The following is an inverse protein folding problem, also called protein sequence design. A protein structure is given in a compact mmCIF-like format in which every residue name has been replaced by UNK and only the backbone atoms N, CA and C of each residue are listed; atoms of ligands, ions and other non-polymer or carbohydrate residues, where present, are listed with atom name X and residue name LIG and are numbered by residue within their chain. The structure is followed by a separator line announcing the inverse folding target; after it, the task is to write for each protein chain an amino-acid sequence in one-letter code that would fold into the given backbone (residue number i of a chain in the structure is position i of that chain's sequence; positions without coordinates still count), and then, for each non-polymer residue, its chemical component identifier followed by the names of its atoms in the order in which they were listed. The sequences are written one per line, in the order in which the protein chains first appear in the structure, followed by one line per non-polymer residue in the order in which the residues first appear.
data_IF_549839934366
#
_entry.id   IF_549839934366
#
_cell.length_a   1.000
_cell.length_b   1.000
_cell.length_c   1.000
_cell.angle_alpha   90.00
_cell.angle_beta   90.00
_cell.angle_gamma   90.00
#
_symmetry.space_group_name_H-M   'P 1'
#
loop_
_entity.id
_entity.type
_entity.pdbx_description
1 polymer ?
#
# COMPACT_ATOMS: atom_id res chain seq x y z
N UNK A 1 10.94 12.16 7.99
CA UNK A 1 10.02 11.04 7.70
C UNK A 1 10.91 9.52 7.81
N UNK A 2 9.98 8.82 8.20
CA UNK A 2 10.50 7.23 8.55
C UNK A 2 10.46 6.17 7.36
N UNK A 3 10.96 5.54 7.34
CA UNK A 3 11.28 4.98 5.70
C UNK A 3 11.22 3.27 6.25
N UNK A 4 10.43 2.42 5.63
CA UNK A 4 9.86 0.99 5.83
C UNK A 4 10.83 0.51 4.64
N UNK A 5 10.38 -0.84 4.53
CA UNK A 5 10.52 -2.09 3.28
C UNK A 5 9.27 -3.01 3.33
N UNK A 6 8.47 -2.90 2.17
CA UNK A 6 7.14 -4.10 1.97
C UNK A 6 8.08 -5.48 1.79
N UNK A 7 7.68 -6.66 2.48
CA UNK A 7 8.20 -7.75 2.06
C UNK A 7 7.37 -8.22 0.86
N UNK A 8 6.46 -7.75 0.33
CA UNK A 8 6.08 -7.74 -1.42
C UNK A 8 7.79 -8.69 -1.97
N UNK A 9 8.74 -7.63 -1.60
CA UNK A 9 9.61 -8.08 -2.46
C UNK A 9 10.25 -9.83 -2.05
N UNK A 10 9.67 -10.24 -0.53
CA UNK A 10 10.03 -11.39 -0.54
C UNK A 10 9.18 -12.65 -1.00
N UNK A 11 7.90 -12.13 -1.84
CA UNK A 11 7.18 -13.28 -2.64
C UNK A 11 8.07 -13.55 -3.73
N UNK A 12 8.10 -15.17 -4.36
CA UNK A 12 8.96 -15.26 -5.48
C UNK A 12 7.56 -16.25 -6.18
N UNK A 13 7.51 -16.06 -7.32
CA UNK A 13 6.93 -16.41 -8.16
C UNK A 13 7.60 -17.56 -8.84
N UNK A 14 7.52 -19.16 -8.85
CA UNK A 14 7.94 -19.98 -9.47
C UNK A 14 7.75 -19.77 -10.19
N UNK A 15 7.48 -19.44 -11.60
CA UNK A 15 7.18 -19.65 -13.49
C UNK A 15 7.35 -21.26 -13.74
N UNK A 16 6.70 -22.10 -13.11
CA UNK A 16 6.96 -23.81 -14.04
C UNK A 16 5.64 -24.02 -14.48
N UNK A 17 5.54 -24.18 -16.00
CA UNK A 17 4.75 -24.42 -17.31
C UNK A 17 3.47 -23.68 -17.20
N UNK A 18 3.62 -22.29 -16.51
CA UNK A 18 1.48 -21.91 -16.33
C UNK A 18 1.39 -22.18 -14.66
N UNK A 19 2.08 -22.76 -13.72
CA UNK A 19 1.18 -23.00 -12.82
C UNK A 19 1.55 -21.95 -11.78
N UNK A 20 0.71 -21.02 -11.72
CA UNK A 20 0.98 -19.81 -10.86
C UNK A 20 1.11 -20.48 -9.39
N UNK A 21 1.08 -21.64 -9.01
CA UNK A 21 0.42 -22.29 -7.48
C UNK A 21 1.74 -22.35 -6.89
N UNK A 22 3.10 -21.71 -7.15
CA UNK A 22 4.13 -21.67 -5.97
C UNK A 22 4.75 -21.05 -5.71
N UNK A 23 3.77 -19.91 -4.68
CA UNK A 23 4.73 -18.83 -4.34
C UNK A 23 5.61 -19.77 -3.47
N UNK A 24 6.31 -18.77 -3.19
CA UNK A 24 7.88 -19.25 -2.07
C UNK A 24 7.74 -17.61 -1.39
N UNK A 25 8.69 -17.73 -0.27
CA UNK A 25 8.74 -16.67 0.13
C UNK A 25 10.64 -16.54 0.60
N UNK A 26 10.86 -15.50 0.10
CA UNK A 26 12.70 -15.24 0.52
C UNK A 26 12.35 -14.79 1.97
N UNK A 27 14.01 -15.08 2.37
CA UNK A 27 13.97 -13.99 3.41
C UNK A 27 14.93 -13.03 3.61
N UNK A 28 14.69 -12.03 2.84
CA UNK A 28 15.34 -10.98 2.44
C UNK A 28 15.10 -9.16 3.32
N UNK A 29 14.19 -8.94 2.99
CA UNK A 29 13.99 -7.54 3.38
C UNK A 29 14.09 -7.19 4.81
N UNK A 30 13.35 -8.27 5.55
CA UNK A 30 13.12 -8.39 7.19
C UNK A 30 15.16 -8.05 7.80
N UNK A 31 16.09 -8.69 6.90
CA UNK A 31 17.09 -8.58 7.44
C UNK A 31 17.89 -7.12 6.84
N UNK A 32 17.64 -6.96 5.45
CA UNK A 32 17.70 -5.45 5.18
C UNK A 32 17.25 -4.20 6.24
N UNK A 33 15.77 -4.70 6.50
CA UNK A 33 15.20 -3.30 7.21
C UNK A 33 15.88 -3.25 8.52
N UNK A 34 16.32 -4.17 9.14
CA UNK A 34 16.95 -4.06 10.44
C UNK A 34 18.48 -4.05 10.55
N UNK A 35 19.33 -4.25 9.87
CA UNK A 35 20.20 -3.61 9.03
C UNK A 35 20.23 -1.92 9.35
N UNK A 36 19.67 -1.55 8.52
CA UNK A 36 19.69 -0.10 8.37
C UNK A 36 18.34 0.53 8.80
N UNK A 37 18.37 0.11 10.13
CA UNK A 37 17.13 0.79 11.09
C UNK A 37 15.76 1.37 10.53
N UNK A 38 15.24 0.85 9.68
CA UNK A 38 13.71 0.41 9.12
C UNK A 38 12.78 -0.08 9.49
N UNK A 39 11.80 0.31 9.27
CA UNK A 39 10.58 -0.52 9.46
C UNK A 39 10.30 -1.67 8.75
N UNK A 40 9.48 -2.78 8.80
CA UNK A 40 8.59 -3.32 7.30
C UNK A 40 7.14 -3.06 7.56
N UNK A 41 6.93 -2.97 6.21
CA UNK A 41 5.71 -3.49 5.82
C UNK A 41 4.99 -5.52 5.87
N UNK A 42 4.32 -5.62 6.62
CA UNK A 42 3.74 -6.89 6.49
C UNK A 42 2.88 -7.00 5.28
N UNK A 43 3.64 -7.90 3.91
CA UNK A 43 2.29 -7.88 3.10
C UNK A 43 2.21 -8.71 2.53
N UNK A 44 2.25 -10.55 3.39
CA UNK A 44 2.33 -11.80 2.87
C UNK A 44 0.60 -12.05 2.91
N UNK A 45 0.09 -11.41 3.66
CA UNK A 45 -1.49 -11.54 4.00
C UNK A 45 -2.30 -10.37 2.89
N UNK A 46 -1.86 -9.48 2.06
CA UNK A 46 -2.24 -9.37 0.69
C UNK A 46 -2.86 -10.21 -0.21
N UNK A 47 -2.71 -11.54 -0.31
CA UNK A 47 -3.35 -12.78 -0.89
C UNK A 47 -4.41 -13.04 0.32
N UNK A 48 -5.54 -13.60 -0.10
CA UNK A 48 -6.43 -13.44 0.75
C UNK A 48 -6.52 -15.31 1.55
N UNK A 49 -5.63 -16.42 0.06
CA UNK A 49 -5.07 -17.30 0.39
C UNK A 49 -4.16 -17.40 1.29
N UNK A 50 -3.27 -16.86 1.83
CA UNK A 50 -2.45 -16.85 2.38
C UNK A 50 -3.74 -16.45 4.32
N UNK A 51 -4.27 -16.17 4.42
CA UNK A 51 -5.14 -15.70 5.01
C UNK A 51 -5.90 -16.65 5.94
N UNK A 52 -6.45 -17.56 4.46
CA UNK A 52 -7.14 -19.19 4.79
C UNK A 52 -6.43 -20.03 4.82
N UNK A 53 -6.45 -21.09 3.67
CA UNK A 53 -5.51 -21.95 3.26
C UNK A 53 -4.07 -22.51 3.29
N UNK A 54 -3.74 -21.45 3.02
CA UNK A 54 -2.24 -21.25 3.24
C UNK A 54 -1.40 -20.31 4.28
N UNK A 55 -2.55 -20.47 5.39
CA UNK A 55 -2.18 -19.21 7.04
C UNK A 55 -0.82 -20.24 7.22
N UNK A 56 -1.08 -21.36 7.63
CA UNK A 56 0.06 -22.27 8.84
C UNK A 56 1.57 -22.11 8.18
N UNK A 57 1.47 -22.43 6.60
CA UNK A 57 2.47 -22.17 6.10
C UNK A 57 2.78 -20.75 5.78
N UNK A 58 2.08 -19.54 5.64
CA UNK A 58 2.44 -18.56 5.80
C UNK A 58 2.70 -17.45 6.99
N UNK A 59 2.19 -18.10 7.91
CA UNK A 59 2.48 -17.35 9.56
C UNK A 59 3.52 -17.45 9.91
N UNK A 60 4.62 -18.36 9.77
CA UNK A 60 5.89 -18.74 10.60
C UNK A 60 6.77 -17.02 9.70
N UNK A 61 6.90 -16.76 8.37
CA UNK A 61 7.28 -16.22 7.80
C UNK A 61 7.13 -14.78 8.19
N UNK A 62 5.73 -14.77 8.74
CA UNK A 62 5.28 -13.08 8.88
C UNK A 62 5.58 -13.27 10.22
N UNK A 63 5.71 -14.18 11.21
CA UNK A 63 6.45 -13.92 12.41
C UNK A 63 7.55 -13.48 12.42
N UNK A 64 8.03 -14.21 11.79
CA UNK A 64 10.07 -13.64 11.55
C UNK A 64 10.04 -12.51 10.72
N UNK A 65 9.12 -12.54 9.80
CA UNK A 65 9.60 -10.44 9.47
C UNK A 65 9.25 -9.75 10.85
N UNK A 66 8.02 -9.94 11.12
CA UNK A 66 7.66 -8.91 12.24
C UNK A 66 8.61 -8.68 13.16
N UNK A 67 8.91 -9.78 13.92
CA UNK A 67 10.53 -10.15 14.54
C UNK A 67 11.63 -8.96 14.48
N UNK A 68 11.55 -8.89 13.21
CA UNK A 68 13.15 -8.11 12.56
C UNK A 68 13.22 -6.61 13.04
N UNK A 69 11.83 -5.98 13.39
CA UNK A 69 11.83 -4.39 12.78
C UNK A 69 10.68 -4.02 14.22
N UNK A 70 10.92 -2.79 14.75
CA UNK A 70 10.19 -2.74 15.66
C UNK A 70 8.92 -1.56 15.15
N UNK A 71 9.15 -1.41 14.46
CA UNK A 71 8.13 -0.26 14.04
C UNK A 71 7.22 -1.14 12.65
N UNK A 72 5.80 -1.60 12.03
CA UNK A 72 5.13 -2.20 11.55
C UNK A 72 4.05 -1.55 10.77
N UNK A 73 3.62 -1.80 9.62
CA UNK A 73 2.59 -1.68 8.75
C UNK A 73 1.82 -3.41 8.27
N UNK A 74 1.28 -2.93 7.92
CA UNK A 74 0.60 -4.16 7.16
C UNK A 74 -0.33 -4.10 6.14
N UNK A 75 -0.22 -4.65 5.34
CA UNK A 75 -1.19 -4.75 3.86
C UNK A 75 -1.94 -5.40 4.17
N UNK A 76 -3.87 -4.97 3.43
CA UNK A 76 -4.46 -5.97 3.35
C UNK A 76 -4.64 -6.59 2.15
N UNK A 77 -5.37 -7.17 2.11
CA UNK A 77 -5.65 -8.24 1.36
C UNK A 77 -6.96 -7.05 0.23
N UNK A 78 -6.47 -6.94 -1.38
CA UNK A 78 -6.54 -6.17 -2.52
C UNK A 78 -7.65 -6.72 -3.69
N UNK A 79 -7.46 -8.08 -4.04
CA UNK A 79 -7.87 -8.48 -5.24
C UNK A 79 -10.00 -8.89 -3.99
N UNK A 80 -10.62 -8.85 -5.46
CA UNK A 80 -12.01 -9.10 -5.19
C UNK A 80 -12.49 -8.21 -4.32
N UNK A 81 -11.72 -7.29 -3.56
CA UNK A 81 -12.63 -6.85 -1.80
C UNK A 81 -12.87 -5.20 -2.80
N UNK A 82 -14.71 -5.31 -2.80
CA UNK A 82 -14.94 -3.59 -3.29
C UNK A 82 -15.95 -3.00 -2.03
N UNK A 83 -15.52 -2.75 -1.19
CA UNK A 83 -16.35 -2.11 -0.12
C UNK A 83 -17.64 -1.44 -0.72
N UNK A 84 -17.24 -0.65 -1.67
CA UNK A 84 -18.59 0.36 -2.12
C UNK A 84 -19.21 -0.77 -3.30
N UNK A 85 -19.00 -1.94 -3.23
CA UNK A 85 -19.61 -2.28 -4.41
C UNK A 85 -21.41 -2.66 -4.10
N UNK A 86 -22.29 -3.04 -5.15
CA UNK A 86 -23.57 -2.78 -5.43
C UNK A 86 -24.47 -3.81 -4.44
N UNK A 87 -23.55 -5.13 -4.72
CA UNK A 87 -23.69 -6.32 -4.62
C UNK A 87 -23.72 -6.39 -2.66
N UNK A 88 -24.59 -6.98 -1.78
CA UNK A 88 -24.15 -6.50 -0.58
C UNK A 88 -23.59 -7.66 0.02
N UNK A 89 -23.35 -9.09 -0.79
CA UNK A 89 -22.25 -9.83 -0.91
C UNK A 89 -21.02 -10.04 -1.22
N UNK A 90 -20.61 -9.07 -1.72
CA UNK A 90 -19.29 -8.67 -2.34
C UNK A 90 -18.52 -7.30 -1.11
N UNK A 91 -20.12 -6.64 -0.88
CA UNK A 91 -19.85 -5.25 0.58
C UNK A 91 -19.18 -6.91 1.66
N UNK A 92 -20.03 -7.38 1.91
CA UNK A 92 -19.41 -8.57 3.42
C UNK A 92 -18.21 -9.17 2.94
N UNK A 93 -17.90 -9.65 1.71
CA UNK A 93 -16.46 -10.38 1.92
C UNK A 93 -15.64 -8.93 2.25
N UNK A 94 -15.40 -7.93 1.55
CA UNK A 94 -14.46 -7.15 2.21
C UNK A 94 -15.06 -6.88 3.69
N UNK A 95 -16.00 -6.67 4.11
CA UNK A 95 -15.79 -6.04 5.77
C UNK A 95 -15.31 -7.30 6.41
N UNK A 96 -15.29 -8.57 6.03
CA UNK A 96 -15.04 -9.69 6.90
C UNK A 96 -13.26 -9.76 6.99
N UNK A 97 -12.49 -9.37 5.78
CA UNK A 97 -11.59 -9.48 5.07
C UNK A 97 -10.51 -8.75 6.10
N UNK A 98 -11.32 -6.79 6.04
CA UNK A 98 -10.81 -6.18 6.62
C UNK A 98 -11.00 -6.56 8.38
N UNK A 99 -12.36 -6.90 9.14
CA UNK A 99 -11.81 -7.56 10.21
C UNK A 99 -10.61 -7.94 10.45
N UNK A 100 -10.79 -9.57 9.97
CA UNK A 100 -9.71 -10.10 9.54
C UNK A 100 -8.04 -9.81 9.95
N UNK A 101 -8.08 -8.52 8.71
CA UNK A 101 -6.95 -7.76 8.70
C UNK A 101 -6.30 -6.80 9.72
N UNK A 102 -7.46 -6.28 10.49
CA UNK A 102 -7.35 -5.35 11.64
C UNK A 102 -6.83 -6.07 12.77
N UNK A 103 -7.36 -7.34 12.70
CA UNK A 103 -7.17 -7.89 14.32
C UNK A 103 -5.61 -8.54 13.92
N UNK A 104 -4.90 -8.81 13.10
CA UNK A 104 -3.87 -9.06 12.66
C UNK A 104 -3.03 -8.12 12.96
N UNK A 105 -3.05 -6.47 12.49
CA UNK A 105 -2.70 -5.40 13.14
C UNK A 105 -2.26 -5.35 14.45
N UNK A 106 -3.41 -5.90 15.19
CA UNK A 106 -3.50 -6.05 16.65
C UNK A 106 -2.14 -6.60 16.83
N UNK A 107 -2.19 -8.18 16.52
CA UNK A 107 -1.85 -9.66 17.04
C UNK A 107 -0.06 -9.13 16.45
N UNK A 108 0.27 -7.94 15.06
CA UNK A 108 1.92 -7.90 15.06
C UNK A 108 2.69 -6.71 15.19
N UNK A 109 1.29 -5.70 15.89
CA UNK A 109 1.62 -4.81 16.92
C UNK A 109 1.90 -3.82 15.43
N UNK A 110 1.30 -3.84 14.44
CA UNK A 110 1.08 -2.76 12.95
C UNK A 110 0.44 -1.56 13.31
N UNK A 111 1.04 -0.39 13.21
CA UNK A 111 0.09 0.96 13.47
C UNK A 111 -0.60 1.44 12.32
N UNK A 112 -0.56 0.83 10.85
CA UNK A 112 -1.35 1.27 10.12
C UNK A 112 -1.63 0.02 9.61
N UNK A 113 -2.81 -0.01 8.70
CA UNK A 113 -3.75 -0.85 7.57
C UNK A 113 -3.85 -0.34 6.25
N UNK A 114 -3.24 -0.67 5.28
CA UNK A 114 -3.16 -0.47 4.04
C UNK A 114 -4.12 -0.90 3.43
N UNK A 115 -5.19 -0.33 2.83
CA UNK A 115 -6.16 -0.58 1.73
C UNK A 115 -6.34 -0.09 0.68
N UNK A 116 -6.67 -0.57 -0.66
CA UNK A 116 -7.00 -0.24 -1.81
C UNK A 116 -8.35 0.46 -2.34
N UNK A 117 -8.31 1.57 -2.58
CA UNK A 117 -9.58 2.08 -3.02
C UNK A 117 -10.37 1.41 -3.97
N UNK A 118 -10.25 0.46 -5.01
CA UNK A 118 -10.85 -0.29 -6.13
C UNK A 118 -11.76 0.45 -6.96
N UNK A 119 -11.41 1.28 -7.34
CA UNK A 119 -12.44 2.16 -8.38
C UNK A 119 -12.07 1.44 -9.56
N UNK A 120 -13.07 1.36 -10.15
CA UNK A 120 -13.28 0.64 -11.60
C UNK A 120 -13.78 1.72 -12.30
N UNK A 121 -13.03 2.59 -13.49
CA UNK A 121 -13.30 3.76 -14.54
C UNK A 121 -14.28 2.60 -15.33
N UNK A 122 -15.42 3.59 -15.75
CA UNK A 122 -16.45 3.30 -16.77
C UNK A 122 -17.27 2.38 -15.49
N UNK A 123 -17.07 1.82 -14.71
CA UNK A 123 -18.46 0.69 -14.61
C UNK A 123 -18.86 1.55 -12.93
N UNK A 124 -18.18 2.23 -12.09
CA UNK A 124 -18.50 3.20 -11.08
C UNK A 124 -18.70 4.80 -11.25
N UNK A 125 -19.59 5.53 -11.07
CA UNK A 125 -19.77 7.10 -10.68
C UNK A 125 -19.08 7.22 -9.76
N UNK A 126 -18.33 8.18 -9.86
CA UNK A 126 -17.50 9.34 -8.63
C UNK A 126 -18.47 9.51 -7.41
N UNK A 127 -19.54 9.88 -7.30
CA UNK A 127 -20.41 10.40 -6.51
C UNK A 127 -20.72 8.70 -5.83
N UNK A 128 -21.32 7.82 -6.49
CA UNK A 128 -21.40 6.70 -5.55
C UNK A 128 -20.51 5.77 -5.65
N UNK A 129 -19.26 5.92 -5.45
CA UNK A 129 -17.80 5.49 -5.48
C UNK A 129 -17.55 5.57 -3.84
N UNK A 130 -17.54 7.02 -4.22
CA UNK A 130 -16.72 7.97 -3.04
C UNK A 130 -18.29 7.84 -1.34
N UNK A 131 -19.36 8.14 -1.63
CA UNK A 131 -20.48 7.93 -1.05
C UNK A 131 -20.67 6.59 0.11
N UNK A 132 -20.39 5.40 -0.93
CA UNK A 132 -20.26 4.05 -0.52
C UNK A 132 -19.03 3.89 0.02
N UNK A 133 -18.24 3.88 -0.02
CA UNK A 133 -16.89 4.11 0.71
C UNK A 133 -17.08 4.85 2.10
N UNK A 134 -17.52 6.26 2.24
CA UNK A 134 -17.99 6.70 3.63
C UNK A 134 -18.85 5.95 4.22
N UNK A 135 -19.97 5.63 3.84
CA UNK A 135 -20.64 4.52 4.62
C UNK A 135 -20.10 3.44 4.90
N UNK A 136 -18.86 2.33 4.39
CA UNK A 136 -18.44 1.62 5.03
C UNK A 136 -17.49 2.46 5.66
N UNK A 137 -16.36 3.04 5.61
CA UNK A 137 -15.56 3.54 6.83
C UNK A 137 -15.91 4.10 7.86
N UNK A 138 -17.02 4.66 8.04
CA UNK A 138 -18.04 5.20 9.01
C UNK A 138 -18.46 4.09 10.02
N UNK A 139 -18.94 2.97 9.53
CA UNK A 139 -19.32 2.05 10.23
C UNK A 139 -18.00 1.47 10.51
N UNK A 140 -17.04 0.75 9.86
CA UNK A 140 -15.75 0.02 10.17
C UNK A 140 -14.78 0.58 11.38
N UNK A 141 -14.89 2.02 11.63
CA UNK A 141 -14.13 2.73 12.68
C UNK A 141 -14.78 2.53 13.51
N UNK A 142 -16.23 2.79 13.71
CA UNK A 142 -17.04 3.08 14.46
C UNK A 142 -17.17 1.83 15.80
N UNK A 143 -16.92 0.37 14.71
CA UNK A 143 -16.39 -1.22 15.74
C UNK A 143 -15.02 -1.37 15.63
N UNK A 144 -14.18 -0.11 15.70
CA UNK A 144 -12.79 -0.58 15.64
C UNK A 144 -11.67 0.65 16.60
N UNK A 145 -12.21 1.04 17.94
CA UNK A 145 -12.09 1.98 18.46
C UNK A 145 -10.63 1.94 18.65
N UNK A 146 -9.45 1.22 18.34
CA UNK A 146 -8.39 1.28 18.67
C UNK A 146 -7.30 2.12 17.67
N UNK A 147 -6.27 2.73 18.21
CA UNK A 147 -5.55 3.55 17.16
C UNK A 147 -4.73 3.04 16.08
N UNK A 148 -4.95 2.27 15.27
CA UNK A 148 -4.76 1.91 14.43
C UNK A 148 -4.80 2.87 13.10
N UNK A 149 -4.25 3.37 12.50
CA UNK A 149 -4.83 4.45 11.49
C UNK A 149 -4.66 3.22 9.54
N UNK A 150 -6.26 3.24 9.26
CA UNK A 150 -6.65 2.90 8.07
C UNK A 150 -5.59 3.90 6.89
N UNK A 151 -5.03 3.44 5.88
CA UNK A 151 -4.82 4.43 4.76
C UNK A 151 -5.25 3.66 3.16
N UNK A 152 -5.77 4.50 3.22
CA UNK A 152 -6.45 4.43 1.45
C UNK A 152 -5.34 4.38 0.83
N UNK A 153 -5.34 3.13 -0.50
CA UNK A 153 -4.09 3.70 -1.44
C UNK A 153 -4.95 3.75 -2.68
N UNK A 154 -4.05 5.21 -3.56
CA UNK A 154 -4.52 5.10 -4.98
C UNK A 154 -3.79 4.04 -6.18
N UNK A 155 -4.73 3.51 -6.57
CA UNK A 155 -4.21 2.50 -7.51
C UNK A 155 -4.52 2.55 -9.08
N UNK A 156 -5.98 3.04 -9.33
CA UNK A 156 -6.28 2.52 -10.48
C UNK A 156 -7.24 4.32 -10.63
N UNK A 157 -7.24 4.81 -9.46
CA UNK A 157 -8.24 6.40 -9.80
C UNK A 157 -6.67 7.39 -10.52
N UNK A 158 -7.86 8.04 -11.35
CA UNK A 158 -7.08 9.49 -12.03
C UNK A 158 -7.07 10.28 -11.39
N UNK A 159 -8.08 10.56 -10.39
CA UNK A 159 -8.60 11.44 -10.14
C UNK A 159 -8.07 11.46 -8.58
N UNK A 160 -7.27 12.52 -7.79
CA UNK A 160 -7.29 12.72 -6.50
C UNK A 160 -8.10 13.02 -5.52
N UNK A 161 -9.46 13.45 -6.06
CA UNK A 161 -10.80 14.28 -5.73
C UNK A 161 -11.61 12.79 -5.48
N UNK A 162 -11.17 11.75 -5.79
CA UNK A 162 -12.08 10.44 -5.67
C UNK A 162 -11.68 9.82 -4.01
N UNK A 163 -9.91 9.73 -3.88
CA UNK A 163 -9.59 9.55 -2.71
C UNK A 163 -9.88 10.89 -1.65
N UNK A 164 -9.99 12.35 -1.83
CA UNK A 164 -10.03 13.62 -1.06
C UNK A 164 -11.60 12.95 -0.38
N UNK A 165 -12.54 13.15 -1.57
CA UNK A 165 -13.72 12.70 -1.09
C UNK A 165 -14.43 11.25 -0.13
N UNK A 166 -13.55 10.87 -0.17
CA UNK A 166 -13.88 9.68 0.87
C UNK A 166 -13.07 10.40 2.45
N UNK A 167 -12.13 10.61 2.54
CA UNK A 167 -11.37 11.37 3.34
C UNK A 167 -12.05 12.03 4.40
N UNK A 168 -12.56 13.23 3.25
CA UNK A 168 -13.17 14.44 4.05
C UNK A 168 -14.66 14.24 4.62
N UNK A 169 -15.61 13.32 3.90
CA UNK A 169 -16.91 13.13 4.21
C UNK A 169 -16.69 12.02 5.68
N UNK A 170 -15.82 11.33 5.64
CA UNK A 170 -15.61 10.40 6.75
C UNK A 170 -15.40 10.95 8.13
N UNK A 171 -14.61 12.16 7.83
CA UNK A 171 -14.64 12.91 9.17
C UNK A 171 -13.43 12.09 10.87
N UNK A 172 -12.86 11.21 10.01
CA UNK A 172 -12.10 10.32 11.51
C UNK A 172 -10.60 10.20 10.90
N UNK A 173 -9.55 10.98 11.88
CA UNK A 173 -8.77 11.29 11.90
C UNK A 173 -7.61 10.04 11.05
N UNK A 174 -8.08 8.74 12.45
CA UNK A 174 -7.44 7.45 11.58
C UNK A 174 -7.70 6.99 10.10
N UNK A 175 -8.74 7.83 9.85
CA UNK A 175 -8.75 6.93 8.27
C UNK A 175 -7.52 8.30 7.42
N UNK A 176 -7.01 7.64 6.79
CA UNK A 176 -5.67 8.86 6.26
C UNK A 176 -5.61 8.02 4.93
N UNK A 177 -4.55 8.71 3.69
CA UNK A 177 -4.08 7.93 2.47
C UNK A 177 -2.46 7.97 2.48
N UNK A 178 -2.69 6.87 1.74
CA UNK A 178 -1.50 6.07 1.19
C UNK A 178 -1.53 6.81 -0.19
N UNK A 179 -0.29 7.31 -0.32
CA UNK A 179 -0.02 7.94 -2.19
C UNK A 179 1.50 6.72 -2.25
N UNK A 180 0.57 6.06 -3.77
CA UNK A 180 1.54 5.61 -4.20
C UNK A 180 1.95 6.13 -5.10
N UNK A 181 3.13 6.32 -5.35
CA UNK A 181 3.74 7.50 -5.94
C UNK A 181 4.13 6.17 -7.24
N UNK A 182 4.12 5.50 -7.87
CA UNK A 182 4.32 4.93 -8.73
C UNK A 182 2.73 4.83 -9.42
N UNK A 183 1.97 4.41 -8.91
CA UNK A 183 0.32 4.40 -9.34
C UNK A 183 -0.17 5.87 -9.84
N UNK A 184 -0.03 7.18 -8.65
CA UNK A 184 0.09 8.31 -9.36
C UNK A 184 0.80 8.66 -10.66
N UNK A 185 1.69 8.29 -10.78
CA UNK A 185 2.53 8.41 -12.44
C UNK A 185 1.90 7.41 -13.30
N UNK A 186 1.08 6.56 -13.25
CA UNK A 186 0.15 5.99 -13.89
C UNK A 186 -0.99 6.19 -14.55
N UNK A 187 -1.27 7.62 -13.42
CA UNK A 187 -2.62 8.18 -13.75
C UNK A 187 -2.35 9.20 -14.57
N UNK A 188 -1.37 9.71 -15.35
CA UNK A 188 -1.07 10.63 -16.11
C UNK A 188 -1.41 12.77 -15.63
N UNK A 189 -1.33 12.25 -14.06
CA UNK A 189 -0.78 13.52 -13.51
C UNK A 189 0.54 13.04 -12.20
N UNK A 190 1.22 14.14 -12.88
CA UNK A 190 2.70 13.76 -12.12
C UNK A 190 2.80 13.45 -10.74
N UNK A 191 2.94 12.79 -10.08
CA UNK A 191 2.95 12.39 -8.54
C UNK A 191 3.51 13.29 -7.86
N UNK A 192 4.37 14.98 -8.43
CA UNK A 192 4.56 15.85 -7.07
C UNK A 192 2.99 16.70 -7.04
N UNK A 193 2.47 16.68 -8.09
CA UNK A 193 1.15 17.10 -8.08
C UNK A 193 0.06 16.66 -7.36
N UNK A 194 -0.16 15.33 -7.36
CA UNK A 194 -1.25 14.51 -6.20
C UNK A 194 -0.09 14.55 -4.80
N UNK A 195 1.04 15.18 -4.51
CA UNK A 195 1.53 14.84 -3.36
C UNK A 195 1.18 16.29 -2.62
N UNK A 196 1.30 17.44 -3.69
CA UNK A 196 0.53 18.68 -3.03
C UNK A 196 -0.80 19.21 -2.68
N UNK A 197 -1.85 18.22 -3.90
CA UNK A 197 -2.87 18.29 -3.63
C UNK A 197 -3.55 17.62 -2.46
N UNK A 198 -2.89 16.32 -2.12
CA UNK A 198 -3.15 15.52 -1.40
C UNK A 198 -2.70 15.31 0.32
N UNK A 199 -1.48 15.81 0.36
CA UNK A 199 -0.27 16.59 1.28
C UNK A 199 -1.28 16.41 3.23
N UNK A 200 -2.33 17.62 3.00
CA UNK A 200 -3.54 17.56 4.60
C UNK A 200 -3.92 15.77 4.80
N UNK A 201 -4.25 14.80 3.88
CA UNK A 201 -4.59 13.66 4.21
C UNK A 201 -3.50 12.53 4.36
N UNK A 202 -2.11 12.55 3.74
CA UNK A 202 -1.40 11.75 3.64
C UNK A 202 -0.71 11.14 5.12
N UNK A 203 -0.82 10.01 5.84
CA UNK A 203 0.44 10.14 6.43
C UNK A 203 1.66 8.17 6.46
N UNK A 204 0.73 7.99 4.64
CA UNK A 204 1.93 6.87 4.60
C UNK A 204 2.03 6.94 2.76
N UNK A 205 3.39 6.72 2.45
CA UNK A 205 3.42 6.53 1.14
C UNK A 205 3.73 5.01 0.49
N UNK A 206 3.47 4.68 -0.40
CA UNK A 206 4.34 3.81 -1.26
C UNK A 206 5.23 4.06 -2.24
N UNK A 207 6.69 3.95 -2.09
CA UNK A 207 7.12 4.60 -3.29
C UNK A 207 7.97 3.36 -3.91
N UNK A 208 8.26 3.09 -5.05
CA UNK A 208 8.97 2.65 -6.18
C UNK A 208 8.95 3.27 -7.33
N UNK A 209 9.65 3.53 -8.39
CA UNK A 209 9.35 4.12 -9.80
C UNK A 209 8.69 2.78 -10.64
N UNK A 210 8.43 3.80 -12.09
CA UNK A 210 8.31 3.14 -13.16
C UNK A 210 8.49 3.98 -14.23
N UNK A 211 8.37 3.67 -15.62
CA UNK A 211 8.35 4.36 -16.63
C UNK A 211 6.78 5.39 -17.07
N UNK A 212 6.26 5.29 -16.09
CA UNK A 212 4.74 5.75 -16.76
C UNK A 212 3.79 4.64 -17.48
N UNK A 213 2.61 5.11 -17.99
CA UNK A 213 1.69 4.68 -18.55
C UNK A 213 2.45 4.10 -19.82
N UNK A 214 2.07 3.05 -20.90
CA UNK A 214 2.85 2.92 -21.23
C UNK A 214 1.53 3.70 -23.04
N UNK A 215 2.30 4.06 -24.01
CA UNK A 215 1.32 4.57 -25.33
C UNK A 215 -0.07 3.86 -26.17
N UNK A 216 0.70 2.05 -25.87
CA UNK A 216 0.05 1.30 -26.45
C UNK A 216 -0.22 0.17 -25.28
N UNK A 217 -1.52 -0.29 -24.99
CA UNK A 217 -2.00 -1.42 -23.87
C UNK A 217 -2.56 -0.84 -22.52
N UNK A 218 -2.48 -1.96 -22.03
CA UNK A 218 -3.20 -1.59 -20.63
C UNK A 218 -2.11 -0.59 -19.07
N UNK A 219 -2.89 0.22 -18.88
CA UNK A 219 -1.90 1.39 -17.98
C UNK A 219 -1.31 0.58 -16.64
N UNK A 220 -1.42 -0.58 -16.31
CA UNK A 220 -1.15 -2.02 -15.71
C UNK A 220 -0.12 -2.22 -16.02
N UNK A 221 0.32 -2.20 -16.94
CA UNK A 221 1.75 -2.96 -17.96
C UNK A 221 2.97 -1.84 -17.40
N UNK A 222 2.66 -0.64 -16.98
CA UNK A 222 3.70 0.79 -16.54
C UNK A 222 4.42 0.06 -14.94
N UNK A 223 3.14 -0.41 -14.39
CA UNK A 223 3.01 -0.78 -12.95
C UNK A 223 4.15 -2.02 -12.96
N UNK A 224 6.02 -1.46 -12.72
CA UNK A 224 6.66 -2.48 -12.48
C UNK A 224 7.54 -2.29 -11.43
N UNK A 225 7.21 -1.54 -10.69
CA UNK A 225 8.07 -1.70 -9.27
C UNK A 225 9.82 -1.71 -9.42
N UNK A 226 9.91 -0.74 -9.94
CA UNK A 226 11.39 -0.84 -10.09
C UNK A 226 12.10 0.14 -8.88
N UNK A 227 13.05 0.15 -8.89
CA UNK A 227 14.07 0.45 -7.83
C UNK A 227 14.12 2.36 -8.11
N UNK A 228 14.04 2.60 -6.76
CA UNK A 228 14.02 4.40 -6.57
C UNK A 228 14.52 5.20 -7.60
N UNK A 229 15.88 4.75 -7.90
CA UNK A 229 16.05 5.37 -9.46
C UNK A 229 16.17 5.26 -10.45
N UNK A 230 15.48 3.84 -11.10
CA UNK A 230 15.34 2.87 -11.95
C UNK A 230 14.36 3.51 -13.24
N UNK A 231 13.37 4.64 -12.67
CA UNK A 231 12.06 5.25 -13.05
C UNK A 231 12.35 6.37 -14.20
N UNK A 232 11.39 6.96 -14.52
CA UNK A 232 11.08 8.19 -14.71
C UNK A 232 10.81 9.17 -13.95
N UNK A 233 10.09 8.89 -12.65
CA UNK A 233 9.99 10.37 -11.23
C UNK A 233 10.80 10.32 -10.77
N UNK A 234 11.44 11.68 -10.82
CA UNK A 234 12.20 12.43 -9.63
C UNK A 234 11.48 12.27 -8.47
N UNK A 235 12.19 10.90 -8.11
CA UNK A 235 12.21 10.48 -6.83
C UNK A 235 12.86 11.43 -6.10
N UNK A 236 13.85 12.49 -5.99
CA UNK A 236 14.71 12.69 -5.08
C UNK A 236 14.07 14.08 -4.73
N UNK A 237 13.15 15.08 -5.92
CA UNK A 237 12.64 15.94 -5.35
C UNK A 237 11.36 15.80 -5.33
N UNK A 238 10.36 14.55 -5.62
CA UNK A 238 9.32 14.37 -4.65
C UNK A 238 9.40 13.69 -3.07
N UNK A 239 10.68 13.18 -2.66
CA UNK A 239 10.29 12.78 -1.56
C UNK A 239 11.21 14.00 -0.47
N UNK A 240 11.96 15.08 -1.10
CA UNK A 240 12.27 16.04 -0.33
C UNK A 240 11.13 17.07 0.20
N UNK A 241 9.90 16.92 -0.74
CA UNK A 241 8.98 17.52 -0.93
C UNK A 241 8.19 17.04 0.13
N UNK A 242 8.19 15.59 0.04
CA UNK A 242 7.31 14.90 0.69
C UNK A 242 7.54 14.91 2.93
N UNK A 243 9.23 14.89 2.72
CA UNK A 243 9.48 15.27 4.41
C UNK A 243 9.34 16.88 4.51
N UNK A 244 9.26 18.05 3.98
CA UNK A 244 8.64 19.40 3.66
C UNK A 244 7.48 19.41 4.45
N UNK A 245 6.03 18.65 3.24
CA UNK A 245 4.85 18.70 3.59
C UNK A 245 4.54 17.77 4.34
N UNK A 246 4.90 16.70 4.89
CA UNK A 246 4.09 15.32 5.28
C UNK A 246 5.67 14.68 6.52
N UNK A 247 5.99 15.17 7.18
CA UNK A 247 7.36 15.02 8.36
C UNK A 247 7.11 13.76 8.84
N UNK A 248 5.85 13.71 9.01
CA UNK A 248 5.37 12.26 10.46
C UNK A 248 4.93 11.40 9.61
N UNK A 249 4.89 11.88 8.16
CA UNK A 249 4.73 10.68 7.30
C UNK A 249 5.40 9.20 7.18
N UNK A 250 5.31 7.63 6.72
CA UNK A 250 6.08 6.95 6.41
C UNK A 250 6.13 6.38 4.88
N UNK A 251 6.94 6.41 4.96
CA UNK A 251 7.26 5.68 3.59
C UNK A 251 8.14 4.03 3.00
N UNK A 252 7.21 3.41 2.56
CA UNK A 252 7.72 1.96 2.44
C UNK A 252 8.19 1.47 0.62
N UNK A 253 9.41 1.21 0.64
CA UNK A 253 10.10 0.84 0.24
C UNK A 253 9.46 -0.52 -0.81
N UNK A 254 8.17 -0.19 -1.95
CA UNK A 254 7.63 -1.73 -2.44
C UNK A 254 8.23 -1.79 -3.60
N UNK A 255 9.55 -1.90 -4.02
CA UNK A 255 10.66 -2.28 -5.06
C UNK A 255 10.47 -3.80 -5.32
N UNK A 256 10.79 -4.40 -5.95
CA UNK A 256 11.78 -5.79 -6.35
C UNK A 256 12.86 -5.71 -6.26
N UNK A 257 13.67 -4.57 -6.34
CA UNK A 257 15.13 -4.21 -6.25
C UNK A 257 15.25 -3.78 -4.50
N UNK A 258 14.60 -4.48 -3.32
CA UNK A 258 14.78 -3.53 -1.74
C UNK A 258 15.78 -3.03 -1.92
N UNK A 259 17.02 -3.79 -2.19
CA UNK A 259 18.66 -3.57 -1.61
C UNK A 259 19.31 -2.14 -2.60
N UNK A 260 18.79 -2.33 -3.87
CA UNK A 260 19.13 -0.89 -4.99
C UNK A 260 18.14 -0.26 -4.34
N UNK A 261 17.32 0.34 -3.57
CA UNK A 261 16.65 1.58 -3.51
C UNK A 261 16.72 1.41 -2.05
N UNK A 262 17.15 0.74 -1.14
CA UNK A 262 17.96 1.32 0.43
C UNK A 262 19.24 1.81 -0.19
N UNK A 263 20.12 1.82 -1.12
CA UNK A 263 21.40 2.00 -1.39
C UNK A 263 21.34 3.54 -1.76
N UNK A 264 20.07 3.49 -2.80
CA UNK A 264 19.55 5.04 -3.68
C UNK A 264 19.38 5.86 -2.09
N UNK A 265 18.57 5.74 -1.39
CA UNK A 265 17.87 6.30 -0.53
C UNK A 265 19.43 6.56 0.60
N UNK A 266 20.19 6.27 0.31
CA UNK A 266 21.36 6.37 1.54
C UNK A 266 22.43 7.29 0.40
N UNK A 267 22.66 7.30 -0.82
CA UNK A 267 23.30 8.05 -1.81
C UNK A 267 22.56 9.50 -1.79
N UNK A 268 21.78 9.26 -1.55
CA UNK A 268 20.66 10.78 -1.48
C UNK A 268 20.28 11.87 -0.18
N UNK A 269 20.92 10.81 0.54
CA UNK A 269 21.19 11.72 2.34
C UNK A 269 19.67 11.46 2.70
N UNK A 270 18.81 10.75 2.36
CA UNK A 270 17.35 10.20 3.18
C UNK A 270 17.45 9.18 4.24
N UNK A 271 18.70 8.44 3.99
CA UNK A 271 18.97 7.52 5.35
C UNK A 271 20.03 7.45 5.77
N UNK A 272 20.70 7.38 6.93
CA UNK A 272 22.11 6.81 7.63
C UNK A 272 22.82 5.65 6.86
#
# INVERSE_FOLDING_TARGET
MKYYISTIADVVCEEMDGDWEKLSYEKRTAPLAKENGLGIELAEFCITENMDVKFDNVLPHVEYNASMASEKVLHAPYNELFPMAIDPLVVKVAWERYHQTFDYCLRFGASKMIVHANYIEEEYFPVWFVNRHVEFWKKFLAEHPQDITICVENVAECDPELILGILRDVEDPRLRMCLDVGHANLSGIEPIEWLKVCAPYISHYHIHNNVGAPAEGKRSWGDRHLALGDGNIDMKALLTLAEELTPDATAVIESYEPEKSVEWLKENGFIG
#
